data_IF_475690194107
#
_entry.id   IF_475690194107
#
_cell.length_a   1.000
_cell.length_b   1.000
_cell.length_c   1.000
_cell.angle_alpha   90.00
_cell.angle_beta   90.00
_cell.angle_gamma   90.00
#
_symmetry.space_group_name_H-M   'P 1'
#
loop_
_entity.id
_entity.type
_entity.pdbx_description
1 polymer ?
#
# COMPACT_ATOMS: atom_id res chain seq x y z
N UNK A 1 10.25 -5.68 12.22
CA UNK A 1 9.00 -6.51 12.24
C UNK A 1 7.87 -5.11 12.83
N UNK A 2 6.92 -4.62 12.15
CA UNK A 2 6.09 -3.61 12.65
C UNK A 2 5.20 -4.41 14.14
N UNK A 3 5.17 -3.89 14.99
CA UNK A 3 4.25 -4.90 16.03
C UNK A 3 2.73 -3.95 15.62
N UNK A 4 2.05 -4.61 15.23
CA UNK A 4 0.50 -4.17 14.48
C UNK A 4 -0.60 -4.41 16.12
N UNK A 5 -1.06 -4.05 16.37
CA UNK A 5 -2.39 -4.16 17.26
C UNK A 5 -3.37 -4.12 16.57
N UNK A 6 -4.18 -5.94 17.16
CA UNK A 6 -5.18 -6.35 16.56
C UNK A 6 -6.22 -6.31 17.61
N UNK A 7 -7.91 -5.86 17.01
CA UNK A 7 -8.83 -6.29 17.84
C UNK A 7 -8.42 -7.79 18.66
N UNK A 8 -8.05 -8.91 18.46
CA UNK A 8 -7.87 -10.07 19.10
C UNK A 8 -6.19 -9.65 20.01
N UNK A 9 -4.93 -8.94 19.63
CA UNK A 9 -4.72 -8.42 20.69
C UNK A 9 -3.44 -9.08 19.60
N UNK A 10 -2.12 -9.02 19.84
CA UNK A 10 -0.97 -8.96 18.95
C UNK A 10 -0.97 -10.51 18.54
N UNK A 11 -0.54 -11.25 17.22
CA UNK A 11 -0.50 -11.60 16.50
C UNK A 11 1.09 -11.91 15.47
N UNK A 12 2.32 -13.10 15.67
CA UNK A 12 2.86 -13.31 15.18
C UNK A 12 3.03 -13.42 13.45
N UNK A 13 1.40 -14.08 13.51
CA UNK A 13 1.19 -14.62 11.90
C UNK A 13 0.12 -14.78 11.58
N UNK A 14 -0.25 -13.22 11.33
CA UNK A 14 -1.52 -13.05 10.34
C UNK A 14 -1.68 -13.04 9.19
N UNK A 15 -2.35 -13.85 8.14
CA UNK A 15 -2.42 -14.06 6.58
C UNK A 15 -3.22 -12.91 6.15
N UNK A 16 -4.46 -12.63 7.03
CA UNK A 16 -5.54 -11.52 6.85
C UNK A 16 -5.97 -11.07 8.10
N UNK A 17 -6.51 -10.04 7.94
CA UNK A 17 -7.08 -9.47 8.26
C UNK A 17 -7.72 -7.98 7.47
N UNK A 18 -9.14 -7.96 8.17
CA UNK A 18 -9.97 -6.99 7.44
C UNK A 18 -10.23 -5.72 8.55
N UNK A 19 -10.74 -4.74 8.12
CA UNK A 19 -11.07 -3.32 9.20
C UNK A 19 -11.72 -2.26 7.85
N UNK A 20 -11.43 -0.92 8.45
CA UNK A 20 -12.03 0.45 7.34
C UNK A 20 -10.07 0.52 6.88
N UNK A 21 -10.95 1.04 5.71
CA UNK A 21 -9.29 1.67 5.21
C UNK A 21 -9.23 3.06 6.15
N UNK A 22 -7.98 3.58 6.54
CA UNK A 22 -7.63 4.89 7.61
C UNK A 22 -6.82 5.79 6.51
N UNK A 23 -5.73 4.83 5.94
CA UNK A 23 -4.94 5.72 4.82
C UNK A 23 -5.68 6.72 4.31
N UNK A 24 -4.45 8.28 3.86
CA UNK A 24 -5.55 8.90 2.77
C UNK A 24 -5.70 8.65 1.55
N UNK A 25 -5.81 7.14 1.13
CA UNK A 25 -5.53 7.23 -0.04
C UNK A 25 -6.99 7.29 -0.95
N UNK A 26 -7.16 6.51 -2.32
CA UNK A 26 -8.66 6.79 -3.02
C UNK A 26 -9.70 5.70 -2.03
N UNK A 27 -8.88 5.00 -1.56
CA UNK A 27 -9.69 3.86 -0.92
C UNK A 27 -9.95 4.12 0.63
N UNK A 28 -9.74 5.29 1.15
CA UNK A 28 -10.35 6.32 2.16
C UNK A 28 -11.87 5.53 2.60
N UNK A 29 -11.94 4.74 4.00
CA UNK A 29 -13.06 4.98 4.37
C UNK A 29 -13.52 3.62 4.23
N UNK A 30 -13.49 2.82 3.00
CA UNK A 30 -14.02 1.46 2.70
C UNK A 30 -13.52 0.35 3.37
N UNK A 31 -14.28 -0.73 3.18
CA UNK A 31 -14.41 -1.63 3.95
C UNK A 31 -13.44 -2.65 3.17
N UNK A 32 -12.42 -2.76 4.04
CA UNK A 32 -11.06 -3.35 3.09
C UNK A 32 -10.52 -4.64 3.50
N UNK A 33 -10.14 -5.76 2.68
CA UNK A 33 -9.46 -6.80 3.12
C UNK A 33 -7.76 -7.08 3.33
N UNK A 34 -7.28 -7.03 3.79
CA UNK A 34 -5.34 -6.63 4.16
C UNK A 34 -5.15 -8.01 3.69
N UNK A 35 -4.18 -8.37 3.18
CA UNK A 35 -3.24 -9.60 2.59
C UNK A 35 -2.08 -9.48 2.85
N UNK A 36 -1.68 -10.46 3.43
CA UNK A 36 -0.24 -10.46 3.73
C UNK A 36 0.55 -11.46 2.90
N UNK A 37 1.46 -11.14 2.49
CA UNK A 37 2.54 -11.86 1.22
C UNK A 37 1.54 -11.77 0.00
N UNK A 38 1.91 -13.04 -0.78
CA UNK A 38 1.30 -13.30 -2.10
C UNK A 38 0.46 -14.71 -1.61
N UNK A 39 -0.89 -14.56 -1.87
CA UNK A 39 -2.12 -15.86 -1.70
C UNK A 39 -2.95 -16.39 -3.15
N UNK A 40 -3.73 -16.75 -2.51
CA UNK A 40 -4.34 -18.04 -3.76
C UNK A 40 -5.59 -17.03 -4.12
N UNK A 41 -5.44 -16.34 -5.51
CA UNK A 41 -6.25 -15.34 -5.66
C UNK A 41 -8.26 -16.15 -5.56
N UNK A 42 -8.64 -17.09 -5.10
CA UNK A 42 -9.45 -17.17 -5.26
C UNK A 42 -10.07 -17.54 -3.77
N UNK A 43 -9.03 -17.99 -2.95
CA UNK A 43 -9.11 -17.57 -1.62
C UNK A 43 -9.30 -16.33 -0.72
N UNK A 44 -8.58 -15.28 -1.53
CA UNK A 44 -8.65 -13.80 -1.47
C UNK A 44 -10.26 -13.10 -1.65
N UNK A 45 -10.42 -13.49 -3.11
CA UNK A 45 -11.67 -13.14 -3.54
C UNK A 45 -13.39 -13.88 -2.73
N UNK A 46 -12.90 -15.17 -2.14
CA UNK A 46 -14.01 -16.21 -1.20
C UNK A 46 -14.10 -15.04 -0.16
N UNK A 47 -12.98 -14.67 0.68
CA UNK A 47 -12.55 -13.92 2.12
C UNK A 47 -13.40 -13.02 1.60
N UNK A 48 -12.67 -11.53 0.31
CA UNK A 48 -13.17 -10.64 0.49
C UNK A 48 -14.66 -10.38 0.12
N UNK A 49 -15.79 -11.35 -0.36
CA UNK A 49 -17.03 -11.54 -0.43
C UNK A 49 -17.76 -11.52 0.56
N UNK A 50 -16.97 -12.73 1.21
CA UNK A 50 -17.77 -13.44 2.45
C UNK A 50 -17.91 -12.32 3.28
N UNK A 51 -16.63 -11.19 3.76
CA UNK A 51 -16.46 -10.08 4.52
C UNK A 51 -16.81 -9.23 3.98
N UNK A 52 -17.18 -8.92 2.72
CA UNK A 52 -17.94 -7.83 2.08
C UNK A 52 -16.91 -6.59 1.92
N UNK A 53 -16.02 -7.04 1.50
CA UNK A 53 -15.11 -5.91 1.30
C UNK A 53 -15.11 -5.57 -0.04
N UNK A 54 -15.16 -4.20 -0.64
CA UNK A 54 -15.05 -4.15 -2.40
C UNK A 54 -13.57 -3.63 -2.29
N UNK A 55 -12.84 -3.45 -1.45
CA UNK A 55 -11.37 -3.58 -1.42
C UNK A 55 -10.46 -4.09 -1.04
N UNK A 56 -9.04 -4.37 -1.50
CA UNK A 56 -8.12 -5.70 -1.03
C UNK A 56 -6.93 -4.83 -1.12
N UNK A 57 -6.45 -4.59 0.23
CA UNK A 57 -5.38 -4.42 0.41
C UNK A 57 -3.89 -5.00 0.57
N UNK A 58 -3.10 -5.15 -0.82
CA UNK A 58 -2.05 -6.10 -1.11
C UNK A 58 -0.73 -5.45 -0.37
N UNK A 59 0.15 -6.30 0.07
CA UNK A 59 1.47 -6.16 0.80
C UNK A 59 1.35 -5.22 2.22
N UNK A 60 0.13 -5.65 2.82
CA UNK A 60 0.25 -5.34 4.49
C UNK A 60 0.83 -5.97 5.40
N UNK A 61 1.21 -5.48 6.47
CA UNK A 61 2.69 -5.47 7.49
C UNK A 61 3.73 -5.50 6.00
N UNK A 62 3.91 -4.71 5.54
CA UNK A 62 5.23 -4.50 4.69
C UNK A 62 6.05 -6.06 4.07
N UNK A 63 4.78 -6.81 3.35
CA UNK A 63 5.23 -8.46 3.00
C UNK A 63 5.75 -8.28 1.37
N UNK A 64 5.81 -6.92 0.69
CA UNK A 64 6.17 -6.38 -0.55
C UNK A 64 7.49 -6.89 -0.53
N UNK A 65 8.10 -7.73 -0.86
CA UNK A 65 9.79 -8.00 -0.85
C UNK A 65 10.79 -7.62 -2.06
N UNK A 66 10.04 -7.36 -3.22
CA UNK A 66 10.40 -7.30 -4.70
C UNK A 66 10.22 -8.80 -5.20
N UNK A 67 10.09 -10.15 -4.25
CA UNK A 67 10.31 -10.85 -4.94
C UNK A 67 8.50 -11.28 -5.67
N UNK A 68 8.99 -12.96 -6.25
CA UNK A 68 7.71 -13.40 -6.80
C UNK A 68 6.87 -12.48 -7.33
N UNK A 69 7.35 -11.02 -8.22
CA UNK A 69 6.59 -10.37 -9.21
C UNK A 69 5.34 -10.67 -10.26
N UNK A 70 6.10 -11.84 -10.62
CA UNK A 70 4.50 -12.43 -11.03
C UNK A 70 3.66 -12.93 -10.64
N UNK A 71 3.58 -13.86 -9.30
CA UNK A 71 3.04 -13.90 -8.52
C UNK A 71 2.37 -12.49 -8.03
N UNK A 72 2.69 -11.83 -7.54
CA UNK A 72 1.95 -10.18 -7.40
C UNK A 72 1.09 -9.91 -8.41
N UNK A 73 1.83 -9.87 -9.57
CA UNK A 73 1.16 -8.96 -10.86
C UNK A 73 -0.39 -10.32 -10.91
N UNK A 74 -0.30 -11.21 -11.21
CA UNK A 74 -1.01 -12.41 -11.38
C UNK A 74 -2.40 -12.08 -10.37
N UNK A 75 -1.94 -12.01 -9.37
CA UNK A 75 -2.87 -11.80 -7.77
C UNK A 75 -3.67 -10.29 -7.62
N UNK A 76 -3.03 -9.50 -8.23
CA UNK A 76 -3.47 -8.27 -8.27
C UNK A 76 -4.35 -7.97 -9.26
N UNK A 77 -3.39 -8.22 -10.75
CA UNK A 77 -4.47 -8.49 -11.86
C UNK A 77 -5.82 -8.93 -11.84
N UNK A 78 -6.14 -10.14 -11.43
CA UNK A 78 -6.94 -10.97 -11.24
C UNK A 78 -8.25 -10.68 -10.16
N UNK A 79 -7.71 -9.43 -9.00
CA UNK A 79 -8.14 -9.05 -8.61
C UNK A 79 -9.36 -7.74 -9.13
N UNK A 80 -8.35 -7.26 -9.61
CA UNK A 80 -8.87 -6.04 -10.10
C UNK A 80 -9.96 -6.28 -11.67
N UNK A 81 -9.34 -7.36 -12.24
CA UNK A 81 -10.70 -7.99 -13.74
C UNK A 81 -12.03 -8.45 -12.91
N UNK A 82 -11.95 -8.81 -11.62
CA UNK A 82 -13.01 -9.07 -11.05
C UNK A 82 -13.93 -7.82 -10.22
N UNK A 83 -13.23 -6.54 -10.12
CA UNK A 83 -13.82 -5.63 -9.85
C UNK A 83 -13.90 -4.88 -8.96
N UNK A 84 -12.88 -5.42 -8.03
CA UNK A 84 -12.43 -5.13 -6.64
C UNK A 84 -12.01 -3.38 -6.80
N UNK A 85 -11.76 -2.88 -5.82
CA UNK A 85 -10.45 -1.68 -5.58
C UNK A 85 -9.26 -2.27 -5.11
N UNK A 86 -8.11 -2.17 -5.71
CA UNK A 86 -6.76 -3.22 -4.70
C UNK A 86 -5.73 -1.91 -4.92
N UNK A 87 -5.47 -2.17 -3.71
CA UNK A 87 -3.94 -1.44 -2.99
C UNK A 87 -3.07 -1.77 -3.01
N UNK A 88 -2.16 -1.67 -4.04
CA UNK A 88 -0.26 -2.42 -3.31
C UNK A 88 0.24 -1.21 -2.67
N UNK A 89 1.20 -1.74 -1.49
CA UNK A 89 1.59 -1.14 -0.70
C UNK A 89 3.06 -1.26 -0.57
N UNK A 90 4.26 -1.21 -1.36
CA UNK A 90 5.72 -1.09 -1.35
C UNK A 90 6.72 -0.10 -0.99
N UNK A 91 7.90 -0.02 -0.67
CA UNK A 91 8.59 0.48 -1.02
C UNK A 91 9.06 1.11 -2.05
N UNK A 92 9.53 2.72 -2.13
CA UNK A 92 9.77 3.29 -3.35
C UNK A 92 11.19 2.58 -3.80
N UNK A 93 12.03 1.96 -3.16
CA UNK A 93 12.94 1.39 -3.41
C UNK A 93 12.55 0.34 -5.10
N UNK A 94 11.55 -0.16 -4.83
CA UNK A 94 11.21 -1.07 -5.61
C UNK A 94 10.58 -0.34 -7.16
N UNK A 95 10.25 1.00 -6.87
CA UNK A 95 10.18 1.57 -8.48
C UNK A 95 11.45 1.56 -9.15
N UNK A 96 12.55 1.88 -8.79
CA UNK A 96 13.70 1.34 -9.54
C UNK A 96 13.76 0.43 -10.70
N UNK A 97 13.72 0.58 -11.44
CA UNK A 97 14.25 -0.38 -13.01
C UNK A 97 12.57 -0.77 -14.06
N UNK A 98 13.01 -1.52 -14.42
CA UNK A 98 11.68 -1.69 -15.60
C UNK A 98 10.72 -2.53 -15.02
N UNK A 99 9.69 -1.72 -14.90
CA UNK A 99 8.23 -2.65 -13.85
C UNK A 99 7.42 -2.75 -14.28
N UNK A 100 7.38 -3.13 -15.82
CA UNK A 100 6.41 -3.64 -16.78
C UNK A 100 4.49 -3.83 -15.76
N UNK A 101 5.20 -5.07 -14.87
CA UNK A 101 3.52 -5.67 -13.96
C UNK A 101 3.31 -4.33 -13.21
N UNK A 102 4.11 -3.01 -12.62
CA UNK A 102 3.60 -2.24 -12.48
C UNK A 102 2.87 -1.12 -13.23
N UNK A 103 3.34 -0.92 -14.58
CA UNK A 103 2.48 0.02 -15.61
C UNK A 103 1.48 -0.96 -16.01
N UNK A 104 1.36 -2.40 -16.47
CA UNK A 104 -0.31 -2.68 -16.52
C UNK A 104 -1.16 -3.05 -15.82
N UNK A 105 -0.65 -3.15 -14.13
CA UNK A 105 -1.52 -2.76 -13.60
C UNK A 105 -2.05 -1.23 -13.30
N UNK A 106 -1.85 0.02 -13.63
CA UNK A 106 -1.62 1.39 -13.27
C UNK A 106 -2.65 1.66 -14.16
N UNK A 107 -2.82 -0.22 -15.34
CA UNK A 107 -4.20 0.82 -16.80
C UNK A 107 -5.34 0.95 -15.97
N UNK A 108 -5.35 -0.27 -15.28
CA UNK A 108 -7.04 -0.33 -14.04
C UNK A 108 -7.26 0.83 -13.46
N UNK A 109 -8.08 1.49 -13.88
CA UNK A 109 -8.91 2.87 -12.74
C UNK A 109 -9.12 2.29 -11.33
N UNK A 110 -9.21 1.17 -10.63
CA UNK A 110 -9.89 0.59 -9.68
C UNK A 110 -8.49 -0.13 -8.56
N UNK A 111 -7.04 0.64 -9.47
CA UNK A 111 -5.94 0.30 -9.09
C UNK A 111 -5.01 1.49 -8.00
N UNK A 112 -4.71 1.43 -6.70
CA UNK A 112 -3.84 2.39 -6.01
C UNK A 112 -2.30 1.59 -5.70
N UNK A 113 -1.45 2.15 -6.67
CA UNK A 113 -0.09 2.08 -6.02
C UNK A 113 0.58 2.80 -4.88
N UNK A 114 0.55 2.35 -3.97
CA UNK A 114 0.64 3.17 -2.62
C UNK A 114 2.20 2.77 -2.66
N UNK A 115 2.77 3.70 -2.69
CA UNK A 115 4.50 4.29 -2.95
C UNK A 115 4.80 4.34 -1.17
N UNK A 116 5.37 3.61 -0.71
CA UNK A 116 5.64 4.05 0.78
C UNK A 116 7.10 4.56 0.61
N UNK A 117 7.64 5.85 1.31
CA UNK A 117 8.93 6.50 1.82
C UNK A 117 8.83 6.35 3.16
N UNK A 118 10.14 5.88 4.11
CA UNK A 118 10.62 5.13 4.96
C UNK A 118 11.08 6.96 5.76
N UNK A 119 10.99 7.96 6.16
CA UNK A 119 11.93 9.60 6.86
C UNK A 119 11.77 8.97 8.18
N UNK A 120 12.50 9.10 9.01
CA UNK A 120 12.57 8.62 10.44
C UNK A 120 12.74 10.09 11.10
N UNK A 121 11.74 10.84 12.05
CA UNK A 121 11.60 11.86 12.51
C UNK A 121 11.82 13.23 11.46
N UNK A 122 10.64 12.71 10.67
CA UNK A 122 10.87 13.84 9.60
C UNK A 122 9.86 14.93 9.97
N UNK A 123 8.92 15.10 11.15
CA UNK A 123 8.80 16.21 11.83
C UNK A 123 10.41 17.17 12.47
N UNK A 124 11.49 16.52 13.04
CA UNK A 124 12.50 16.77 13.01
C UNK A 124 13.62 17.87 12.29
N UNK A 125 12.96 18.20 11.28
CA UNK A 125 13.81 18.67 10.26
C UNK A 125 13.43 20.08 10.10
N UNK A 126 13.94 20.90 9.89
CA UNK A 126 13.85 22.52 9.35
C UNK A 126 13.04 22.43 8.47
N UNK A 127 12.22 23.54 8.85
CA UNK A 127 11.38 24.51 7.32
C UNK A 127 11.99 24.15 5.85
N UNK A 128 13.23 23.95 5.42
CA UNK A 128 14.04 23.99 4.66
C UNK A 128 13.88 22.55 4.08
N UNK A 129 13.61 21.57 4.80
CA UNK A 129 13.90 20.12 4.53
C UNK A 129 12.88 19.81 3.00
N UNK A 130 13.35 19.11 1.89
CA UNK A 130 12.45 18.80 0.76
C UNK A 130 12.36 17.71 0.69
N UNK A 131 11.53 17.22 0.50
CA UNK A 131 11.62 15.33 -0.57
C UNK A 131 11.41 15.52 -1.98
N UNK A 132 12.54 14.83 -2.67
CA UNK A 132 12.48 15.11 -3.94
C UNK A 132 12.30 13.58 -4.87
N UNK A 133 11.53 13.87 -5.58
CA UNK A 133 11.12 12.64 -6.60
C UNK A 133 12.35 12.71 -8.00
N UNK A 134 12.82 12.52 -7.97
CA UNK A 134 14.10 12.14 -8.66
C UNK A 134 14.00 11.20 -9.89
N UNK A 135 14.88 11.33 -11.23
CA UNK A 135 14.77 10.08 -12.24
C UNK A 135 16.30 9.52 -11.77
N UNK A 136 16.16 8.07 -12.49
CA UNK A 136 16.98 7.11 -12.17
C UNK A 136 18.17 7.11 -12.92
N UNK A 137 18.60 7.75 -13.33
CA UNK A 137 19.80 8.74 -14.27
C UNK A 137 19.20 10.47 -15.01
N UNK A 138 20.33 11.02 -15.62
CA UNK A 138 20.18 12.17 -16.15
C UNK A 138 19.44 11.91 -17.49
N UNK A 139 17.97 12.47 -17.48
CA UNK A 139 16.83 12.44 -18.66
C UNK A 139 16.73 10.91 -19.08
N UNK A 140 16.89 10.28 -18.13
CA UNK A 140 16.63 8.77 -18.80
C UNK A 140 14.93 8.24 -18.52
N UNK A 141 14.17 8.68 -17.56
CA UNK A 141 12.69 7.98 -17.52
C UNK A 141 11.82 9.25 -17.31
N UNK A 142 11.97 10.26 -16.59
CA UNK A 142 11.13 11.78 -16.27
C UNK A 142 12.06 12.75 -17.29
N UNK A 143 11.22 13.94 -17.49
CA UNK A 143 11.71 15.51 -18.10
C UNK A 143 12.15 16.14 -16.73
N UNK A 144 11.80 15.96 -15.99
CA UNK A 144 12.86 16.67 -14.56
C UNK A 144 12.90 15.75 -13.39
N UNK A 145 12.67 16.90 -12.26
CA UNK A 145 12.37 16.33 -11.06
C UNK A 145 11.46 17.25 -10.15
N UNK A 146 10.49 16.86 -9.12
CA UNK A 146 10.21 17.61 -8.20
C UNK A 146 10.37 17.22 -7.00
N UNK A 147 10.57 18.92 -6.41
CA UNK A 147 11.37 19.12 -5.00
C UNK A 147 9.99 19.63 -4.22
N UNK A 148 9.30 18.95 -3.01
CA UNK A 148 8.50 19.35 -2.54
C UNK A 148 9.07 19.41 -0.88
N UNK A 149 8.15 20.80 -0.16
CA UNK A 149 8.53 20.88 1.40
C UNK A 149 8.23 20.57 1.81
N UNK A 150 8.69 19.89 2.98
CA UNK A 150 8.34 18.83 3.89
C UNK A 150 6.40 18.98 4.52
N UNK A 151 6.77 20.78 4.98
CA UNK A 151 5.48 20.92 5.42
C UNK A 151 4.58 20.99 4.44
N UNK A 152 4.42 21.11 2.98
CA UNK A 152 3.69 20.75 2.54
C UNK A 152 2.67 19.41 2.24
N UNK A 153 3.54 18.31 2.58
CA UNK A 153 3.35 17.18 2.33
C UNK A 153 2.81 16.50 3.84
N UNK A 154 3.21 17.11 4.75
CA UNK A 154 2.73 17.04 6.07
C UNK A 154 1.46 17.68 6.87
N UNK A 155 0.81 17.68 6.07
CA UNK A 155 -1.03 18.27 6.60
C UNK A 155 -1.65 17.98 7.58
N UNK A 156 -2.59 18.27 7.92
CA UNK A 156 -3.70 17.24 8.64
C UNK A 156 -4.45 16.75 8.06
N UNK A 157 -4.70 17.09 6.59
CA UNK A 157 -5.92 16.49 5.82
C UNK A 157 -5.39 15.18 5.33
N UNK A 158 -4.20 15.15 5.27
CA UNK A 158 -2.74 14.12 4.91
C UNK A 158 -2.42 13.02 6.02
N UNK A 159 -2.96 13.30 7.17
CA UNK A 159 -2.57 12.46 8.31
C UNK A 159 -3.06 11.25 9.12
N UNK A 160 -2.69 10.42 9.36
CA UNK A 160 -3.41 9.43 9.82
C UNK A 160 -2.68 8.82 11.20
N UNK A 161 -2.70 9.12 12.14
CA UNK A 161 -2.47 8.90 13.65
C UNK A 161 -3.09 7.57 14.18
N UNK A 162 -1.65 6.84 14.68
CA UNK A 162 -1.36 5.77 15.33
C UNK A 162 -2.88 5.18 16.28
N UNK A 163 -3.42 5.96 16.94
CA UNK A 163 -4.39 5.64 17.41
C UNK A 163 -5.90 5.08 17.02
N UNK A 164 -5.80 5.56 15.24
CA UNK A 164 -6.25 5.09 14.20
C UNK A 164 -6.67 3.48 14.22
N UNK A 165 -5.31 2.89 14.46
CA UNK A 165 -4.61 1.69 14.41
C UNK A 165 -4.81 0.37 15.43
N UNK A 166 -6.59 0.73 15.42
CA UNK A 166 -7.02 -0.58 16.58
C UNK A 166 -7.97 -1.54 16.40
N UNK A 167 -8.76 -1.29 15.49
CA UNK A 167 -9.77 -1.80 14.97
C UNK A 167 -9.88 -3.25 14.21
N UNK A 168 -8.89 -3.55 13.94
CA UNK A 168 -8.69 -4.64 12.96
C UNK A 168 -9.10 -5.71 13.21
N UNK A 169 -9.76 -6.65 12.57
CA UNK A 169 -10.29 -8.08 12.97
C UNK A 169 -9.88 -9.08 12.17
N UNK A 170 -8.77 -10.30 13.04
CA UNK A 170 -7.78 -11.06 12.08
C UNK A 170 -9.26 -12.10 11.42
N UNK A 171 -8.70 -12.16 10.27
CA UNK A 171 -9.86 -13.47 9.59
C UNK A 171 -8.49 -14.68 10.36
N UNK A 172 -9.33 -15.87 10.61
CA UNK A 172 -8.25 -17.01 10.36
C UNK A 172 -9.53 -18.22 9.17
#
# INVERSE_FOLDING_TARGET
>A
MMQRDYATGQSATVTYFKGVEIEKTPAYGQQTLFVVGVRPLEEITDIATNAKCDHVYLGANQSFDGKDIKQWDEMADGLLKQGFWVTLDFDAKYCAGKHRWLTDLCEHQNFIPQISLKIPNLTKYNNNATIKIDDTDFRATNDGVWCHSVDSLTTQETFTGWSQYTKDEIIK
#
